data_IF_359522963126
#
_entry.id   IF_359522963126
#
_cell.length_a   1.000
_cell.length_b   1.000
_cell.length_c   1.000
_cell.angle_alpha   90.00
_cell.angle_beta   90.00
_cell.angle_gamma   90.00
#
_symmetry.space_group_name_H-M   'P 1'
#
loop_
_entity.id
_entity.type
_entity.pdbx_description
1 polymer ?
#
# COMPACT_ATOMS: atom_id res chain seq x y z
N UNK A 1 -6.72 4.17 6.32
CA UNK A 1 -7.46 5.43 6.06
C UNK A 1 -6.42 5.83 6.04
N UNK A 2 -7.12 7.85 5.43
CA UNK A 2 -6.52 8.51 5.83
C UNK A 2 -6.30 9.36 7.25
N UNK A 3 -5.87 9.05 8.40
CA UNK A 3 -6.23 9.81 9.47
C UNK A 3 -7.03 10.68 9.53
N UNK A 4 -7.93 10.50 10.28
CA UNK A 4 -9.34 11.58 10.44
C UNK A 4 -8.87 13.29 10.24
N UNK A 5 -7.48 13.27 10.89
CA UNK A 5 -6.72 14.37 10.87
C UNK A 5 -6.23 14.49 9.81
N UNK A 6 -5.68 13.91 8.54
CA UNK A 6 -4.93 14.29 8.08
C UNK A 6 -5.91 15.04 6.43
N UNK A 7 -5.31 15.87 6.14
CA UNK A 7 -5.96 17.50 5.77
C UNK A 7 -6.57 16.95 4.09
N UNK A 8 -7.28 16.87 3.65
CA UNK A 8 -8.18 16.27 2.65
C UNK A 8 -8.04 17.93 1.30
N UNK A 9 -7.12 18.37 1.71
CA UNK A 9 -6.82 19.62 1.19
C UNK A 9 -5.65 19.95 1.12
N UNK A 10 -5.49 20.74 -0.04
CA UNK A 10 -4.08 21.16 -0.22
C UNK A 10 -3.52 22.42 1.33
N UNK A 11 -2.84 22.41 2.18
CA UNK A 11 -2.21 23.19 3.27
C UNK A 11 -1.94 24.30 2.80
N UNK A 12 -2.19 25.05 1.48
CA UNK A 12 -2.45 26.70 1.20
C UNK A 12 -3.02 26.10 -0.15
N UNK A 13 -3.69 27.24 -0.17
CA UNK A 13 -4.75 28.00 -1.80
C UNK A 13 -3.37 28.13 -2.90
N UNK A 14 -2.53 28.62 -2.58
CA UNK A 14 -1.60 28.66 -3.79
C UNK A 14 -1.43 27.52 -4.62
N UNK A 15 -1.18 26.22 -4.25
CA UNK A 15 -1.12 24.95 -5.05
C UNK A 15 -2.39 25.17 -5.93
N UNK A 16 -3.23 25.19 -5.58
CA UNK A 16 -4.62 25.08 -6.94
C UNK A 16 -4.09 25.98 -7.68
N UNK A 17 -4.11 27.31 -7.26
CA UNK A 17 -3.86 28.76 -8.50
C UNK A 17 -2.65 28.07 -9.21
N UNK A 18 -1.50 27.38 -8.74
CA UNK A 18 0.18 27.16 -9.31
C UNK A 18 -0.52 25.84 -10.46
N UNK A 19 -1.58 25.16 -10.04
CA UNK A 19 -1.21 23.26 -10.76
C UNK A 19 -2.64 24.46 -11.89
N UNK A 20 -3.33 25.47 -11.84
CA UNK A 20 -4.49 26.18 -12.83
C UNK A 20 -3.07 26.95 -13.79
N UNK A 21 -2.41 27.53 -13.43
CA UNK A 21 -1.51 28.07 -13.98
C UNK A 21 -0.30 27.25 -15.24
N UNK A 22 -0.05 26.56 -14.64
CA UNK A 22 1.16 24.96 -15.49
C UNK A 22 -0.24 24.10 -16.55
N UNK A 23 -1.28 24.27 -16.11
CA UNK A 23 -2.14 23.63 -17.28
C UNK A 23 -2.86 24.59 -18.57
N UNK A 24 -3.15 25.96 -18.40
CA UNK A 24 -3.40 26.37 -18.98
C UNK A 24 -2.02 27.54 -19.32
N UNK A 25 -1.09 27.37 -19.41
CA UNK A 25 0.30 28.04 -20.30
C UNK A 25 0.22 27.12 -21.39
N UNK A 26 0.77 27.98 -22.38
CA UNK A 26 0.92 27.73 -23.89
C UNK A 26 2.27 27.22 -23.78
N UNK A 27 3.12 27.99 -22.87
CA UNK A 27 4.60 27.55 -23.17
C UNK A 27 5.48 27.01 -21.70
N UNK A 28 4.29 25.94 -21.11
CA UNK A 28 5.23 25.12 -20.12
C UNK A 28 5.30 23.97 -20.54
N UNK A 29 7.10 24.21 -20.96
CA UNK A 29 7.86 22.78 -21.23
C UNK A 29 8.15 21.65 -20.35
N UNK A 30 8.03 21.64 -19.10
CA UNK A 30 7.89 21.29 -17.72
C UNK A 30 6.96 19.50 -17.97
N UNK A 31 7.06 19.37 -16.86
CA UNK A 31 5.98 17.71 -16.72
C UNK A 31 5.76 17.44 -15.37
N UNK A 32 4.67 17.68 -14.51
CA UNK A 32 4.88 17.42 -13.28
C UNK A 32 3.63 16.14 -12.75
N UNK A 33 4.57 15.34 -12.04
CA UNK A 33 4.36 14.25 -11.25
C UNK A 33 3.71 14.74 -10.03
N UNK A 34 2.44 14.45 -9.98
CA UNK A 34 1.61 14.52 -8.30
C UNK A 34 1.61 13.35 -7.78
N UNK A 35 2.18 12.81 -7.12
CA UNK A 35 1.68 11.40 -6.30
C UNK A 35 1.04 12.26 -4.73
N UNK A 36 -0.46 11.50 -4.47
CA UNK A 36 -1.11 11.47 -3.31
C UNK A 36 -1.87 10.21 -3.17
N UNK A 37 -2.05 10.08 -1.81
CA UNK A 37 -3.10 8.86 -1.16
C UNK A 37 -4.52 9.25 -1.23
N UNK A 38 -4.55 10.70 -1.60
CA UNK A 38 -6.34 11.10 -1.85
C UNK A 38 -5.86 12.69 -2.72
N UNK A 39 -6.97 12.66 -3.55
CA UNK A 39 -6.76 13.76 -4.54
C UNK A 39 -7.49 14.82 -3.58
N UNK A 40 -7.28 15.92 -3.22
CA UNK A 40 -7.81 17.01 -2.80
C UNK A 40 -8.89 17.37 -3.52
N UNK A 41 -10.38 17.75 -2.65
CA UNK A 41 -11.60 18.10 -3.54
C UNK A 41 -11.42 19.09 -4.53
N UNK A 42 -10.22 20.22 -4.25
CA UNK A 42 -10.50 21.41 -4.95
C UNK A 42 -9.85 21.15 -6.52
N UNK A 43 -8.90 20.14 -6.56
CA UNK A 43 -8.50 19.70 -7.64
C UNK A 43 -9.82 19.08 -8.73
N UNK A 44 -10.70 18.79 -8.33
CA UNK A 44 -12.09 18.40 -8.97
C UNK A 44 -12.05 19.57 -10.21
N UNK A 45 -11.85 20.84 -9.71
CA UNK A 45 -12.23 21.68 -11.14
C UNK A 45 -11.55 21.13 -12.50
N UNK A 46 -10.00 20.76 -11.98
CA UNK A 46 -8.79 21.03 -13.16
C UNK A 46 -9.49 19.18 -14.10
N UNK A 47 -10.34 18.56 -13.23
CA UNK A 47 -10.46 17.25 -13.95
C UNK A 47 -11.36 17.09 -16.04
N UNK A 48 -12.02 18.24 -15.79
CA UNK A 48 -12.50 18.11 -17.19
C UNK A 48 -11.16 18.97 -18.33
N UNK A 49 -10.19 19.02 -17.98
CA UNK A 49 -9.13 19.69 -18.97
C UNK A 49 -8.22 18.23 -19.70
N UNK A 50 -8.07 18.26 -20.79
CA UNK A 50 -7.31 17.42 -21.73
C UNK A 50 -6.10 17.20 -21.51
N UNK A 51 -5.44 17.84 -20.31
CA UNK A 51 -3.89 17.93 -20.02
C UNK A 51 -2.72 17.38 -19.02
N UNK A 52 -4.58 17.23 -18.17
CA UNK A 52 -3.49 16.17 -17.18
C UNK A 52 -4.15 14.52 -17.03
N UNK A 53 -3.20 13.50 -17.05
CA UNK A 53 -3.01 11.90 -16.70
C UNK A 53 -3.36 11.97 -15.23
N UNK A 54 -4.58 10.85 -15.18
CA UNK A 54 -4.73 10.65 -13.48
C UNK A 54 -4.74 9.05 -13.74
N UNK A 55 -3.54 8.50 -13.10
CA UNK A 55 -3.94 7.35 -12.94
C UNK A 55 -3.68 6.90 -11.67
N UNK A 56 -4.97 6.09 -11.15
CA UNK A 56 -4.70 5.16 -9.63
C UNK A 56 -4.06 4.15 -9.52
N UNK A 57 -3.32 4.02 -8.47
CA UNK A 57 -2.68 3.19 -8.33
C UNK A 57 -3.03 1.99 -7.32
N UNK A 58 -3.34 0.99 -7.95
CA UNK A 58 -4.01 -0.26 -7.13
C UNK A 58 -3.06 -0.81 -6.77
N UNK A 59 -3.29 -2.24 -5.52
CA UNK A 59 -2.34 -2.75 -5.29
C UNK A 59 -2.45 -3.77 -6.07
N UNK A 60 -0.75 -4.71 -6.00
CA UNK A 60 -0.35 -5.62 -6.81
C UNK A 60 -1.80 -6.42 -6.94
N UNK A 61 -1.42 -7.33 -8.54
CA UNK A 61 -2.12 -8.78 -9.18
C UNK A 61 -1.52 -9.78 -8.25
N UNK A 62 -2.57 -10.65 -8.06
CA UNK A 62 -1.88 -12.20 -7.67
C UNK A 62 -0.29 -12.54 -8.68
N UNK A 63 -0.03 -12.68 -9.73
CA UNK A 63 1.11 -12.43 -10.06
C UNK A 63 2.47 -11.71 -9.82
N UNK A 64 2.07 -10.17 -9.66
CA UNK A 64 2.95 -9.29 -9.28
C UNK A 64 3.25 -9.58 -7.82
N UNK A 65 2.27 -10.15 -7.01
CA UNK A 65 3.04 -10.35 -5.66
C UNK A 65 3.60 -11.70 -5.70
N UNK A 66 3.28 -12.82 -6.29
CA UNK A 66 4.12 -14.29 -6.24
C UNK A 66 5.49 -13.09 -6.85
N UNK A 67 5.75 -12.68 -7.85
CA UNK A 67 6.42 -12.19 -8.36
C UNK A 67 7.45 -11.37 -7.39
N UNK A 68 6.88 -10.51 -6.28
CA UNK A 68 7.79 -10.29 -5.41
C UNK A 68 7.89 -10.96 -4.74
N UNK A 69 7.44 -11.81 -3.88
CA UNK A 69 7.94 -12.93 -2.93
C UNK A 69 9.06 -13.85 -3.69
N UNK A 70 9.00 -14.00 -5.16
CA UNK A 70 10.33 -14.47 -5.74
C UNK A 70 11.62 -13.70 -5.24
N UNK A 71 11.46 -12.57 -5.98
CA UNK A 71 12.51 -11.42 -5.69
C UNK A 71 12.97 -11.79 -4.15
N UNK A 72 12.08 -11.66 -3.16
CA UNK A 72 13.08 -12.28 -1.85
C UNK A 72 13.70 -13.78 -1.24
N UNK A 73 13.88 -14.32 -2.69
CA UNK A 73 14.33 -15.16 -2.35
C UNK A 73 12.97 -17.03 -1.78
N UNK A 74 11.44 -16.52 -2.21
CA UNK A 74 10.64 -17.23 -1.34
C UNK A 74 10.19 -18.42 -2.71
N UNK A 75 10.46 -19.67 -2.56
CA UNK A 75 10.06 -20.70 -4.06
C UNK A 75 8.77 -20.62 -4.21
N UNK A 76 8.12 -20.50 -4.95
CA UNK A 76 6.95 -20.38 -5.40
C UNK A 76 7.05 -21.91 -5.70
N UNK A 77 6.63 -23.02 -4.68
CA UNK A 77 6.15 -24.08 -5.09
C UNK A 77 4.86 -23.95 -5.14
N UNK A 78 4.34 -25.68 -5.68
CA UNK A 78 2.64 -25.62 -5.97
C UNK A 78 2.17 -25.08 -4.71
N UNK A 79 2.05 -25.72 -3.63
CA UNK A 79 2.05 -25.19 -2.12
C UNK A 79 2.04 -23.78 -1.30
N UNK A 80 3.25 -23.53 -1.44
CA UNK A 80 3.97 -22.15 -1.45
C UNK A 80 2.77 -21.41 -2.09
N UNK A 81 2.74 -21.39 -3.64
CA UNK A 81 2.06 -20.37 -4.22
C UNK A 81 0.51 -20.46 -3.91
N UNK A 82 -0.24 -21.35 -3.52
CA UNK A 82 -1.67 -21.41 -3.30
C UNK A 82 -1.66 -20.20 -1.97
N UNK A 83 -0.46 -20.26 -0.83
CA UNK A 83 -0.57 -19.43 0.22
C UNK A 83 -0.16 -18.09 0.10
N UNK A 84 1.03 -18.34 -0.31
CA UNK A 84 1.25 -16.56 -1.20
C UNK A 84 0.26 -16.40 -1.52
N UNK A 85 -0.72 -16.58 -2.81
CA UNK A 85 -1.65 -15.69 -2.86
C UNK A 85 -2.47 -15.50 -2.45
N UNK A 86 -2.81 -16.59 -1.39
CA UNK A 86 -4.03 -16.16 -0.12
C UNK A 86 -3.54 -14.93 0.67
N UNK A 87 -1.98 -14.92 1.27
CA UNK A 87 -1.68 -13.45 1.80
C UNK A 87 -1.52 -11.93 0.40
N UNK A 88 -0.99 -12.57 -0.46
CA UNK A 88 -1.46 -11.18 -1.59
C UNK A 88 -2.89 -10.83 -1.29
N UNK A 89 -3.84 -11.82 -1.81
CA UNK A 89 -5.23 -11.00 -1.80
C UNK A 89 -5.75 -10.77 -0.16
N UNK A 90 -5.33 -11.23 0.81
CA UNK A 90 -5.98 -10.96 2.23
C UNK A 90 -4.91 -9.51 2.65
N UNK A 91 -4.25 -8.84 1.73
CA UNK A 91 -3.39 -7.52 1.83
C UNK A 91 -3.83 -6.60 0.50
N UNK A 92 -4.84 -6.89 -0.34
CA UNK A 92 -4.89 -6.06 -1.79
C UNK A 92 -4.22 -6.11 -2.43
N UNK A 93 -3.09 -6.55 -2.42
CA UNK A 93 -1.77 -6.78 -3.01
C UNK A 93 -0.90 -5.48 -2.64
N UNK A 94 -0.91 -4.86 -1.12
CA UNK A 94 -0.40 -3.83 -0.96
C UNK A 94 1.36 -4.24 -1.15
N UNK A 95 2.20 -3.41 -1.54
CA UNK A 95 3.50 -3.95 -1.81
C UNK A 95 4.18 -3.56 -0.83
N UNK A 96 4.33 -2.44 0.11
CA UNK A 96 5.20 -2.40 1.26
C UNK A 96 4.63 -3.35 1.92
N UNK A 97 2.98 -3.88 2.26
CA UNK A 97 2.77 -4.36 3.22
C UNK A 97 3.45 -6.21 2.85
N UNK A 98 3.50 -6.38 1.33
CA UNK A 98 3.98 -7.46 1.34
C UNK A 98 5.68 -7.53 1.07
N UNK A 99 6.23 -7.03 1.20
CA UNK A 99 7.61 -6.72 1.57
C UNK A 99 8.20 -6.98 3.05
N UNK A 100 7.15 -6.52 3.90
CA UNK A 100 7.19 -6.52 5.13
C UNK A 100 7.32 -8.30 5.51
N UNK A 101 6.10 -8.80 5.35
CA UNK A 101 5.70 -10.24 5.03
C UNK A 101 6.81 -11.05 4.89
N UNK A 102 7.19 -11.08 3.44
CA UNK A 102 8.22 -11.15 3.18
C UNK A 102 10.02 -11.22 3.58
N UNK A 103 10.06 -10.34 4.41
CA UNK A 103 11.33 -10.36 5.34
C UNK A 103 11.01 -11.01 6.25
N UNK A 104 9.43 -11.14 7.27
CA UNK A 104 9.61 -12.04 8.58
C UNK A 104 9.78 -13.35 7.94
N UNK A 105 9.38 -13.64 6.88
CA UNK A 105 8.93 -15.26 6.20
C UNK A 105 10.73 -15.43 6.11
N UNK A 106 11.55 -14.93 5.85
CA UNK A 106 12.76 -15.07 5.28
C UNK A 106 13.67 -14.93 6.90
N UNK A 107 13.33 -13.77 7.47
CA UNK A 107 14.23 -13.72 8.77
C UNK A 107 13.51 -14.89 9.64
N UNK A 108 12.44 -14.92 9.99
CA UNK A 108 12.02 -15.15 11.55
C UNK A 108 11.51 -16.82 11.33
N UNK A 109 11.65 -17.35 9.93
CA UNK A 109 10.46 -18.35 9.74
C UNK A 109 11.90 -19.31 8.03
N UNK A 110 13.03 -18.65 8.35
CA UNK A 110 13.83 -19.24 7.45
C UNK A 110 13.51 -19.87 5.97
N UNK A 111 12.49 -18.77 5.30
CA UNK A 111 11.71 -18.84 4.10
C UNK A 111 10.47 -19.99 3.87
N UNK A 112 10.07 -20.40 5.44
CA UNK A 112 9.11 -21.41 5.47
C UNK A 112 7.81 -20.80 5.19
N UNK A 113 7.02 -20.71 4.42
CA UNK A 113 5.71 -19.73 4.11
C UNK A 113 5.13 -20.64 4.79
N UNK A 114 4.69 -21.98 4.83
CA UNK A 114 3.63 -22.42 5.89
C UNK A 114 3.76 -22.43 6.92
N UNK A 115 4.78 -22.49 7.77
CA UNK A 115 4.81 -21.82 8.86
C UNK A 115 4.59 -20.26 9.39
N UNK A 116 4.83 -19.66 8.59
CA UNK A 116 4.45 -18.20 8.69
C UNK A 116 2.79 -18.24 8.75
N UNK A 117 2.14 -18.95 7.94
CA UNK A 117 0.98 -18.74 8.03
C UNK A 117 0.08 -19.33 8.73
N UNK A 118 0.93 -20.87 9.28
CA UNK A 118 0.34 -21.30 10.76
C UNK A 118 0.34 -20.30 11.57
N UNK A 119 0.96 -19.48 11.91
CA UNK A 119 1.16 -18.84 13.13
C UNK A 119 0.57 -17.26 12.89
N UNK A 120 0.03 -16.81 11.93
CA UNK A 120 -0.86 -15.35 12.05
C UNK A 120 -1.86 -15.50 11.14
N UNK A 121 -2.05 -16.28 9.80
CA UNK A 121 -3.25 -16.95 8.91
C UNK A 121 -4.46 -16.98 9.68
N UNK A 122 -4.69 -17.38 10.58
CA UNK A 122 -5.36 -16.75 11.78
C UNK A 122 -5.99 -15.86 12.27
N UNK A 123 -4.94 -15.14 12.32
CA UNK A 123 -5.08 -13.91 12.94
C UNK A 123 -5.57 -12.80 12.19
N UNK A 124 -5.11 -13.24 10.43
CA UNK A 124 -5.70 -12.88 9.71
C UNK A 124 -7.02 -12.97 8.71
N UNK A 125 -7.37 -13.95 8.92
CA UNK A 125 -8.34 -14.43 8.65
C UNK A 125 -9.53 -14.10 9.43
N UNK A 126 -9.36 -13.58 10.90
CA UNK A 126 -10.23 -12.91 11.93
C UNK A 126 -10.50 -11.26 11.73
N UNK A 127 -9.28 -10.84 11.13
CA UNK A 127 -9.79 -9.60 10.66
C UNK A 127 -10.24 -9.28 9.23
N UNK A 128 -10.26 -10.24 8.21
CA UNK A 128 -11.09 -10.39 6.95
C UNK A 128 -12.18 -10.54 7.32
N UNK A 129 -12.83 -11.60 8.14
CA UNK A 129 -13.78 -12.07 8.46
C UNK A 129 -14.95 -10.67 9.18
N UNK A 130 -14.01 -10.21 10.19
CA UNK A 130 -14.82 -8.91 10.61
C UNK A 130 -14.80 -7.64 9.96
N UNK A 131 -14.17 -7.43 8.82
CA UNK A 131 -14.59 -6.51 8.12
C UNK A 131 -15.48 -6.90 7.15
N UNK A 132 -16.26 -8.32 6.63
CA UNK A 132 -16.94 -8.44 5.76
C UNK A 132 -18.44 -8.59 6.29
N UNK A 133 -18.39 -9.21 7.46
CA UNK A 133 -19.37 -9.00 8.47
C UNK A 133 -19.99 -7.66 8.37
N UNK A 134 -19.24 -6.98 9.20
CA UNK A 134 -19.55 -5.47 8.90
C UNK A 134 -20.16 -5.17 7.84
N UNK A 135 -19.99 -5.01 6.44
CA UNK A 135 -20.16 -4.26 5.47
C UNK A 135 -19.62 -3.34 4.78
N UNK A 136 -18.21 -3.25 5.34
CA UNK A 136 -17.62 -1.74 5.59
C UNK A 136 -16.87 -1.59 4.45
N UNK A 137 -17.10 -0.38 4.55
CA UNK A 137 -16.38 0.52 2.87
C UNK A 137 -14.69 0.03 3.32
N UNK A 138 -14.29 0.04 1.79
CA UNK A 138 -12.70 -0.65 1.45
C UNK A 138 -12.01 0.01 1.96
N UNK A 139 -12.36 1.31 2.15
CA UNK A 139 -11.39 2.24 3.00
C UNK A 139 -10.97 2.17 4.23
N UNK A 140 -12.02 1.46 5.41
CA UNK A 140 -12.06 1.12 6.85
C UNK A 140 -10.99 -0.01 6.71
N UNK A 141 -11.31 -1.83 5.64
CA UNK A 141 -10.43 -2.27 5.32
C UNK A 141 -9.34 -2.01 5.67
N UNK A 142 -8.72 -0.91 4.54
CA UNK A 142 -7.19 -0.41 4.24
C UNK A 142 -6.80 0.37 5.33
N UNK A 143 -7.51 0.75 6.31
CA UNK A 143 -7.32 1.22 7.80
C UNK A 143 -6.75 0.69 8.88
N UNK A 144 -7.23 -0.41 9.34
CA UNK A 144 -7.33 -1.43 10.20
C UNK A 144 -5.57 -2.11 9.81
N UNK A 145 -5.76 -2.71 8.67
CA UNK A 145 -4.60 -3.60 7.66
C UNK A 145 -3.66 -2.59 7.86
N UNK A 146 -3.69 -0.79 7.35
CA UNK A 146 -2.89 -0.08 7.65
C UNK A 146 -1.90 0.39 9.00
N UNK A 147 -3.16 0.24 9.92
CA UNK A 147 -2.22 0.53 11.31
C UNK A 147 -1.44 -0.72 12.09
N UNK A 148 -1.77 -2.01 11.43
CA UNK A 148 -1.54 -3.17 12.02
C UNK A 148 -0.02 -3.10 11.13
N UNK A 149 -0.24 -2.92 9.87
CA UNK A 149 0.88 -3.54 8.81
C UNK A 149 1.43 -2.18 9.20
N UNK A 150 1.35 -0.62 9.62
CA UNK A 150 2.31 0.34 10.12
C UNK A 150 2.76 0.26 11.28
N UNK A 151 2.10 -0.52 12.26
CA UNK A 151 3.11 -1.27 13.70
C UNK A 151 4.57 -1.65 13.32
N UNK A 152 3.85 -2.61 12.29
CA UNK A 152 5.33 -4.22 11.55
C UNK A 152 6.25 -3.20 10.88
N UNK A 153 5.73 -2.41 10.29
CA UNK A 153 6.71 -1.91 9.28
C UNK A 153 7.35 -0.52 10.46
N UNK A 154 7.12 0.07 11.39
CA UNK A 154 7.58 0.74 12.22
C UNK A 154 8.83 0.19 12.97
N UNK A 155 8.28 -1.05 13.76
CA UNK A 155 9.24 -2.14 14.44
C UNK A 155 10.12 -2.66 13.26
N UNK A 156 10.12 -3.41 11.79
CA UNK A 156 10.66 -3.54 11.34
C UNK A 156 11.76 -2.61 11.18
N UNK A 157 11.31 -1.16 10.50
CA UNK A 157 12.35 0.30 10.82
C UNK A 157 13.00 0.35 11.60
N UNK A 158 12.23 0.05 13.04
CA UNK A 158 12.91 0.23 14.42
C UNK A 158 14.12 -0.37 14.09
N UNK A 159 14.02 -1.77 14.23
CA UNK A 159 15.08 -2.96 14.36
C UNK A 159 16.08 -2.25 13.22
N UNK A 160 15.89 -2.13 12.18
CA UNK A 160 16.86 -2.04 11.04
C UNK A 160 17.81 -0.32 11.70
N UNK A 161 16.99 0.55 12.48
CA UNK A 161 17.67 1.98 12.98
C UNK A 161 18.98 1.19 14.10
N UNK A 162 18.49 0.08 14.64
CA UNK A 162 19.58 0.10 15.83
C UNK A 162 20.50 -0.83 15.65
N UNK A 163 20.64 -1.33 14.16
CA UNK A 163 21.48 -2.16 13.79
C UNK A 163 22.64 -1.14 13.38
N UNK A 164 22.12 -0.28 12.57
CA UNK A 164 23.74 1.29 12.01
C UNK A 164 24.45 1.53 13.43
N UNK A 165 23.52 0.99 14.29
CA UNK A 165 24.62 1.71 15.79
C UNK A 165 25.26 0.77 16.41
N UNK A 166 25.58 -0.10 15.98
CA UNK A 166 26.24 -1.56 16.61
C UNK A 166 27.73 -1.65 15.76
#
# INVERSE_FOLDING_TARGET
MLNSDQPTEFADSYWLTFFQLCLTSIQFQSLLVLTSQALPKKMAVLKDRKFWHWAELKGLLSSECLDLFAKHGISASEENTLTLSKIGQAYEGHPLVLQVIAGEICEDFDGNVTQYWERYGDEFEQVARKLEAKRVDSFLYNQELKERVRERVEESLKRLSSDERS
#
